data_IF_780244256881
#
_entry.id   IF_780244256881
#
_cell.length_a   1.000
_cell.length_b   1.000
_cell.length_c   1.000
_cell.angle_alpha   90.00
_cell.angle_beta   90.00
_cell.angle_gamma   90.00
#
_symmetry.space_group_name_H-M   'P 1'
#
loop_
_entity.id
_entity.type
_entity.pdbx_description
1 polymer ?
#
# COMPACT_ATOMS: atom_id res chain seq x y z
N UNK A 1 2.48 -0.86 8.40
CA UNK A 1 2.62 0.59 8.31
C UNK A 1 3.11 1.46 7.82
N UNK A 2 2.90 2.06 6.71
CA UNK A 2 4.49 3.71 6.10
C UNK A 2 3.58 4.80 6.98
N UNK A 3 4.50 5.34 7.18
CA UNK A 3 3.86 6.56 8.13
C UNK A 3 4.90 7.70 7.41
N UNK A 4 4.60 9.11 7.01
CA UNK A 4 5.60 10.01 7.11
C UNK A 4 4.50 11.65 7.50
N UNK A 5 4.55 11.98 8.61
CA UNK A 5 4.19 13.30 8.92
C UNK A 5 2.52 13.55 9.29
N UNK A 6 2.52 12.05 10.02
CA UNK A 6 1.21 11.31 10.21
C UNK A 6 0.39 11.93 12.18
N UNK A 7 1.09 12.76 12.75
CA UNK A 7 0.86 12.90 13.93
C UNK A 7 -0.67 13.08 14.35
N UNK A 8 -1.33 13.79 13.36
CA UNK A 8 -2.72 14.00 13.67
C UNK A 8 -3.64 12.64 13.18
N UNK A 9 -3.10 11.58 12.77
CA UNK A 9 -3.76 10.18 12.26
C UNK A 9 -3.48 9.09 13.11
N UNK A 10 -2.08 8.76 13.07
CA UNK A 10 -1.08 7.81 13.14
C UNK A 10 -1.87 6.88 14.97
N UNK A 11 -2.29 7.93 15.69
CA UNK A 11 -2.57 7.03 16.96
C UNK A 11 -4.02 6.52 16.84
N UNK A 12 -4.80 7.50 16.11
CA UNK A 12 -6.25 7.14 16.26
C UNK A 12 -6.73 5.23 15.29
N UNK A 13 -5.60 5.62 14.24
CA UNK A 13 -5.34 4.66 13.45
C UNK A 13 -4.83 3.70 14.15
N UNK A 14 -4.36 3.38 14.62
CA UNK A 14 -3.27 2.39 15.77
C UNK A 14 -4.17 1.96 16.70
N UNK A 15 -4.94 2.66 17.03
CA UNK A 15 -6.06 2.23 18.06
C UNK A 15 -7.15 1.33 17.59
N UNK A 16 -7.44 2.00 16.41
CA UNK A 16 -8.62 1.62 15.58
C UNK A 16 -8.24 0.00 15.10
N UNK A 17 -7.06 0.17 14.73
CA UNK A 17 -6.18 -1.51 14.19
C UNK A 17 -6.29 -2.53 15.31
N UNK A 18 -5.49 -2.12 16.35
CA UNK A 18 -5.80 -3.22 17.62
C UNK A 18 -7.26 -3.46 18.36
N UNK A 19 -8.69 -2.54 17.75
CA UNK A 19 -9.89 -3.34 17.83
C UNK A 19 -10.06 -4.63 16.87
N UNK A 20 -9.47 -4.85 15.66
CA UNK A 20 -9.29 -6.35 15.07
C UNK A 20 -8.48 -6.64 14.61
N UNK A 21 -7.27 -6.85 15.38
CA UNK A 21 -5.75 -7.16 15.16
C UNK A 21 -4.83 -7.45 16.19
N UNK A 22 -4.77 -8.00 17.17
CA UNK A 22 -4.03 -8.52 18.08
C UNK A 22 -2.59 -8.94 17.64
N UNK A 23 -2.07 -8.68 16.22
CA UNK A 23 -0.76 -9.47 16.02
C UNK A 23 0.07 -8.50 15.57
N UNK A 24 1.39 -8.59 15.60
CA UNK A 24 2.50 -7.82 15.36
C UNK A 24 2.01 -6.45 14.65
N UNK A 25 2.16 -5.12 14.71
CA UNK A 25 2.18 -4.44 14.40
C UNK A 25 3.44 -3.76 13.84
N UNK A 26 4.05 -3.53 13.14
CA UNK A 26 5.53 -2.66 12.36
C UNK A 26 4.52 -1.55 11.75
N UNK A 27 5.37 -0.45 12.60
CA UNK A 27 4.91 1.16 11.79
C UNK A 27 6.52 1.54 11.43
N UNK A 28 6.86 1.68 9.96
CA UNK A 28 7.83 2.88 9.29
C UNK A 28 7.84 3.61 8.89
N UNK A 29 8.35 4.88 10.28
CA UNK A 29 8.45 6.12 10.18
C UNK A 29 9.31 6.87 8.95
N UNK A 30 9.13 6.90 7.96
CA UNK A 30 9.53 7.41 6.94
C UNK A 30 10.79 8.93 7.25
N UNK A 31 11.06 9.27 8.33
CA UNK A 31 11.53 10.18 8.85
C UNK A 31 10.84 11.50 9.10
N UNK A 32 9.96 11.34 9.45
CA UNK A 32 8.88 12.51 10.04
C UNK A 32 9.48 13.74 10.25
N UNK A 33 8.97 14.86 10.21
CA UNK A 33 9.96 15.77 10.99
C UNK A 33 8.45 16.67 11.57
N UNK A 34 7.32 16.10 11.72
CA UNK A 34 6.14 16.69 12.66
C UNK A 34 6.55 16.05 13.89
N UNK A 35 5.15 15.70 14.68
CA UNK A 35 5.14 15.07 15.86
C UNK A 35 4.50 13.62 16.07
N UNK A 36 4.70 13.31 14.69
CA UNK A 36 4.85 11.68 14.50
C UNK A 36 5.38 10.64 15.56
N UNK A 37 6.83 11.32 15.83
CA UNK A 37 7.88 10.29 16.09
C UNK A 37 7.42 10.44 18.05
N UNK A 38 7.07 12.04 18.35
CA UNK A 38 6.70 11.66 19.77
C UNK A 38 5.30 10.70 19.71
N UNK A 39 4.33 10.78 19.02
CA UNK A 39 3.54 9.91 19.38
C UNK A 39 4.00 8.36 18.99
N UNK A 40 4.77 8.11 18.14
CA UNK A 40 5.14 6.71 17.99
C UNK A 40 6.00 6.00 19.41
N UNK A 41 6.66 7.03 19.57
CA UNK A 41 6.85 6.50 21.05
C UNK A 41 6.57 5.96 22.61
N UNK A 42 5.41 6.76 22.34
CA UNK A 42 4.36 6.13 23.83
C UNK A 42 3.64 5.06 23.53
N UNK A 43 4.02 4.85 22.15
CA UNK A 43 3.07 3.25 22.05
C UNK A 43 4.04 1.93 22.33
N UNK A 44 3.50 1.17 23.41
CA UNK A 44 4.70 0.31 23.57
C UNK A 44 4.10 -1.21 23.12
N UNK A 45 2.64 -1.07 22.04
CA UNK A 45 2.37 -1.92 21.49
C UNK A 45 2.46 -2.11 20.24
N UNK A 46 3.51 -1.12 19.24
CA UNK A 46 3.73 -1.37 18.09
C UNK A 46 5.49 -1.55 17.98
N UNK A 47 5.83 -2.30 17.18
CA UNK A 47 7.60 -2.46 16.94
C UNK A 47 7.68 -0.86 15.80
N UNK A 48 8.45 -0.16 16.11
CA UNK A 48 8.73 1.33 15.21
C UNK A 48 9.96 1.03 14.73
N UNK A 49 10.18 1.34 13.53
CA UNK A 49 11.46 1.20 12.44
C UNK A 49 11.56 2.90 11.65
N UNK A 50 12.35 3.72 12.90
CA UNK A 50 12.75 4.88 12.39
C UNK A 50 13.55 5.42 11.47
N UNK A 51 13.65 5.86 10.48
CA UNK A 51 14.16 6.52 9.26
C UNK A 51 14.84 7.43 9.43
N UNK A 52 15.84 7.86 9.39
CA UNK A 52 17.05 8.95 9.69
C UNK A 52 16.41 10.47 8.84
N UNK A 53 16.00 9.87 7.49
CA UNK A 53 15.47 10.68 6.16
C UNK A 53 13.83 9.98 5.30
N UNK A 54 12.80 10.99 4.97
CA UNK A 54 12.41 10.44 3.67
C UNK A 54 12.85 9.43 2.88
N UNK A 55 12.99 8.50 2.99
CA UNK A 55 13.23 7.97 1.59
C UNK A 55 12.10 7.15 0.59
N UNK A 56 10.96 7.38 0.46
CA UNK A 56 9.75 7.47 -0.17
C UNK A 56 8.67 6.40 0.35
N UNK A 57 7.57 6.31 0.31
CA UNK A 57 6.55 5.22 0.29
C UNK A 57 7.02 3.51 0.67
N UNK A 58 7.45 3.64 -1.22
CA UNK A 58 7.90 2.20 -1.26
C UNK A 58 8.78 1.54 -1.10
N UNK A 59 10.26 2.67 -0.45
CA UNK A 59 10.97 2.44 0.54
C UNK A 59 10.61 1.95 1.40
N UNK A 60 9.49 2.84 2.30
CA UNK A 60 9.20 2.43 4.06
C UNK A 60 7.88 0.89 3.39
N UNK A 61 7.61 0.99 2.60
CA UNK A 61 6.61 -0.28 2.90
C UNK A 61 7.93 -1.54 2.14
N UNK A 62 8.99 -1.66 1.50
CA UNK A 62 10.54 -2.44 1.39
C UNK A 62 10.91 -3.03 2.94
N UNK A 63 11.26 -1.79 3.49
CA UNK A 63 11.48 -1.86 5.08
C UNK A 63 10.38 -3.31 5.91
N UNK A 64 9.10 -2.82 5.79
CA UNK A 64 8.10 -3.50 6.18
C UNK A 64 8.35 -4.91 6.13
N UNK A 65 8.59 -5.11 4.79
CA UNK A 65 8.82 -6.43 4.01
C UNK A 65 9.40 -7.35 4.37
N UNK A 66 10.85 -6.46 4.68
CA UNK A 66 11.77 -7.23 5.34
C UNK A 66 11.90 -7.46 6.51
N UNK A 67 11.59 -6.49 7.71
CA UNK A 67 10.99 -6.57 8.54
C UNK A 67 10.20 -7.62 9.36
N UNK A 68 9.02 -8.19 8.49
CA UNK A 68 8.31 -9.00 8.49
C UNK A 68 9.12 -10.45 7.48
N UNK A 69 9.81 -10.62 6.84
CA UNK A 69 10.46 -12.07 6.64
C UNK A 69 11.69 -12.07 7.46
N UNK A 70 12.40 -10.98 8.04
CA UNK A 70 13.33 -11.26 9.49
C UNK A 70 12.65 -11.97 10.51
N UNK A 71 11.35 -11.41 11.33
CA UNK A 71 10.41 -11.94 12.07
C UNK A 71 10.09 -13.21 11.89
N UNK A 72 10.29 -13.51 10.42
CA UNK A 72 9.49 -14.92 10.49
C UNK A 72 8.06 -15.15 9.82
N UNK A 73 7.66 -13.70 9.60
CA UNK A 73 6.11 -14.03 9.29
C UNK A 73 5.75 -14.49 8.19
N UNK A 74 5.10 -15.61 7.94
CA UNK A 74 3.97 -15.81 7.03
C UNK A 74 3.38 -15.09 6.01
N UNK A 75 2.54 -14.52 6.48
CA UNK A 75 1.83 -13.56 6.14
C UNK A 75 1.99 -11.93 6.76
N UNK A 76 1.50 -10.54 5.83
CA UNK A 76 1.62 -9.18 6.53
C UNK A 76 0.59 -8.53 5.54
N UNK A 77 0.22 -7.87 6.57
CA UNK A 77 -1.20 -6.80 5.84
C UNK A 77 -0.58 -5.65 5.87
N UNK A 78 -0.42 -4.85 4.57
CA UNK A 78 0.80 -3.32 4.04
C UNK A 78 -1.33 -2.33 4.63
N UNK A 79 -1.48 -1.35 5.21
CA UNK A 79 -2.08 -0.39 5.76
C UNK A 79 -1.76 1.39 5.78
N UNK A 80 -1.86 2.05 5.24
CA UNK A 80 -1.72 3.39 5.29
C UNK A 80 -2.11 3.99 6.56
N UNK A 81 -1.70 5.15 6.81
CA UNK A 81 -1.70 5.78 8.55
C UNK A 81 -2.70 6.75 8.23
N UNK A 82 -3.53 7.08 7.04
CA UNK A 82 -4.08 8.23 6.49
C UNK A 82 -5.64 7.99 7.24
N UNK A 83 -6.35 7.25 7.59
CA UNK A 83 -7.90 6.59 7.77
C UNK A 83 -8.18 6.54 6.72
N UNK A 84 -8.18 6.72 5.79
CA UNK A 84 -8.57 6.29 4.51
C UNK A 84 -8.24 4.23 4.35
N UNK A 85 -8.47 3.93 4.91
CA UNK A 85 -8.51 2.19 4.86
C UNK A 85 -9.34 1.35 6.17
N UNK A 86 -10.08 0.91 6.18
CA UNK A 86 -10.72 0.11 7.39
C UNK A 86 -10.12 -0.77 8.17
N UNK A 87 -9.91 -0.68 9.39
CA UNK A 87 -8.90 -1.68 9.74
C UNK A 87 -9.70 -3.28 9.63
N UNK A 88 -11.62 -3.18 10.06
CA UNK A 88 -12.21 -4.49 10.47
C UNK A 88 -11.92 -5.03 9.18
N UNK A 89 -11.30 -4.82 8.16
CA UNK A 89 -11.02 -5.65 6.50
C UNK A 89 -9.94 -6.34 7.40
N UNK A 90 -8.90 -5.94 8.04
CA UNK A 90 -7.73 -7.03 8.31
C UNK A 90 -7.66 -8.36 8.21
N UNK A 91 -8.66 -8.84 9.17
CA UNK A 91 -9.22 -10.53 9.47
C UNK A 91 -9.76 -10.93 8.12
N UNK A 92 -10.30 -10.88 7.26
CA UNK A 92 -10.53 -10.94 5.87
C UNK A 92 -9.31 -10.80 4.90
N UNK A 93 -8.42 -9.98 4.88
CA UNK A 93 -7.48 -10.43 3.80
C UNK A 93 -6.86 -11.18 4.19
N UNK A 94 -6.23 -11.73 6.14
CA UNK A 94 -5.40 -12.52 5.84
C UNK A 94 -6.44 -13.89 5.70
N UNK A 95 -7.68 -13.89 6.05
CA UNK A 95 -8.35 -15.24 5.73
C UNK A 95 -8.45 -15.75 4.21
N UNK A 96 -8.20 -14.85 3.07
CA UNK A 96 -8.44 -14.77 1.88
C UNK A 96 -6.48 -15.27 1.66
N UNK A 97 -5.74 -14.99 1.92
CA UNK A 97 -4.87 -15.78 1.64
C UNK A 97 -4.62 -17.24 1.96
N UNK A 98 -5.55 -17.63 1.58
CA UNK A 98 -5.82 -19.77 1.83
C UNK A 98 -5.19 -19.94 0.41
N UNK A 99 -5.27 -21.36 -0.03
CA UNK A 99 -4.36 -21.96 -1.18
C UNK A 99 -4.35 -21.41 -1.85
N UNK A 100 -3.20 -21.12 -1.97
CA UNK A 100 -2.62 -20.29 -3.68
C UNK A 100 -2.46 -19.64 -4.25
N UNK A 101 -3.23 -18.42 -3.07
CA UNK A 101 -3.55 -16.82 -3.26
C UNK A 101 -1.89 -16.27 -2.61
N UNK A 102 -0.83 -15.97 -3.07
CA UNK A 102 -0.27 -15.12 -2.99
C UNK A 102 -0.27 -13.24 -2.42
N UNK A 103 -0.95 -12.88 -3.04
CA UNK A 103 -1.67 -11.17 -3.00
C UNK A 103 -3.11 -11.33 -2.51
N UNK A 104 -3.60 -10.96 -1.28
CA UNK A 104 -4.92 -10.21 -1.57
C UNK A 104 -4.56 -8.73 -2.20
N UNK A 105 -5.33 -7.85 -2.92
CA UNK A 105 -5.02 -6.50 -3.04
C UNK A 105 -7.05 -5.63 -2.73
N UNK A 106 -6.74 -5.21 -1.64
CA UNK A 106 -8.08 -3.96 -1.56
C UNK A 106 -8.18 -3.18 -3.17
N UNK A 107 -8.85 -3.09 -3.34
CA UNK A 107 -9.76 -2.72 -4.28
C UNK A 107 -11.42 -1.53 -3.88
N UNK A 108 -11.22 -0.22 -4.32
CA UNK A 108 -12.03 1.12 -3.87
C UNK A 108 -13.10 1.29 -5.53
N UNK A 109 -12.99 0.01 -6.29
CA UNK A 109 -13.96 0.00 -7.60
C UNK A 109 -14.54 -1.18 -7.73
N UNK A 110 -14.53 -2.21 -6.87
CA UNK A 110 -15.52 -3.30 -7.33
C UNK A 110 -17.00 -2.97 -6.87
N UNK A 111 -17.72 -3.69 -7.23
CA UNK A 111 -19.01 -3.06 -6.89
C UNK A 111 -19.81 -3.26 -5.82
N UNK A 112 -19.10 -4.14 -5.02
CA UNK A 112 -19.11 -4.02 -3.44
C UNK A 112 -18.44 -2.92 -2.54
N UNK A 113 -17.57 -2.43 -3.53
CA UNK A 113 -16.94 -1.26 -2.58
C UNK A 113 -17.80 0.19 -2.19
N UNK A 114 -17.84 0.42 -0.87
CA UNK A 114 -18.66 1.29 -0.40
C UNK A 114 -17.86 2.89 -0.49
N UNK A 115 -18.25 3.61 -0.40
CA UNK A 115 -18.08 5.21 -0.68
C UNK A 115 -18.01 6.27 -0.23
N UNK A 116 -17.06 6.72 0.82
CA UNK A 116 -16.82 7.95 1.96
C UNK A 116 -16.14 9.40 1.12
N UNK A 117 -17.09 10.22 1.10
CA UNK A 117 -16.57 11.41 0.21
C UNK A 117 -16.54 10.97 -1.15
N UNK A 118 -15.39 12.14 -1.88
CA UNK A 118 -15.72 12.24 -2.91
C UNK A 118 -14.28 12.27 -3.80
N UNK A 119 -14.12 11.12 -4.49
CA UNK A 119 -12.55 10.87 -4.49
C UNK A 119 -11.77 12.12 -6.07
N UNK A 120 -10.92 12.61 -5.87
CA UNK A 120 -10.62 13.38 -6.78
C UNK A 120 -10.79 13.00 -8.45
N UNK A 121 -11.21 13.53 -9.11
CA UNK A 121 -11.39 13.12 -10.87
C UNK A 121 -10.37 12.61 -11.56
N UNK A 122 -9.16 13.47 -11.49
CA UNK A 122 -7.86 13.42 -11.86
C UNK A 122 -7.50 11.65 -11.46
N UNK A 123 -7.35 11.70 -10.47
CA UNK A 123 -6.89 10.44 -9.15
C UNK A 123 -7.55 8.87 -9.91
N UNK A 124 -8.75 9.19 -10.03
CA UNK A 124 -9.53 8.25 -10.79
C UNK A 124 -9.84 8.00 -11.95
N UNK A 125 -9.54 8.80 -12.91
CA UNK A 125 -9.06 8.50 -14.11
C UNK A 125 -7.84 7.99 -14.48
N UNK A 126 -6.40 8.53 -13.91
CA UNK A 126 -5.06 8.34 -13.76
C UNK A 126 -4.79 6.55 -13.44
N UNK A 127 -5.61 6.03 -12.17
CA UNK A 127 -5.92 4.81 -11.96
C UNK A 127 -6.61 3.74 -12.86
N UNK A 128 -7.46 4.33 -13.46
CA UNK A 128 -8.35 3.62 -14.69
C UNK A 128 -7.74 3.13 -15.71
N UNK A 129 -6.70 4.01 -16.10
CA UNK A 129 -6.28 4.10 -17.49
C UNK A 129 -4.99 3.20 -17.07
N UNK A 130 -4.22 3.67 -16.17
CA UNK A 130 -2.89 2.60 -15.70
C UNK A 130 -4.03 1.42 -15.24
N UNK A 131 -4.27 1.03 -14.30
CA UNK A 131 -5.33 -0.42 -14.42
C UNK A 131 -5.71 -1.04 -15.68
N UNK A 132 -6.17 -0.64 -17.18
CA UNK A 132 -6.08 -0.68 -17.90
C UNK A 132 -4.80 -1.61 -18.38
N UNK A 133 -4.57 -0.52 -18.70
CA UNK A 133 -2.34 -1.03 -19.22
C UNK A 133 -2.26 -2.47 -18.28
N UNK A 134 -2.23 -2.20 -17.15
CA UNK A 134 -1.40 -3.13 -16.43
C UNK A 134 -2.37 -4.68 -16.70
N UNK A 135 -3.68 -4.67 -16.70
CA UNK A 135 -4.66 -5.97 -17.28
C UNK A 135 -4.24 -6.55 -18.82
N UNK A 136 -4.21 -5.29 -19.57
CA UNK A 136 -3.78 -5.55 -20.81
C UNK A 136 -2.55 -6.56 -21.34
N UNK A 137 -1.40 -6.22 -20.25
CA UNK A 137 -0.44 -7.06 -20.19
C UNK A 137 -0.44 -8.59 -19.70
N UNK A 138 -0.91 -7.94 -18.68
CA UNK A 138 -1.05 -9.17 -17.13
C UNK A 138 -1.91 -10.35 -17.73
N UNK A 139 -2.98 -10.14 -18.68
CA UNK A 139 -4.21 -10.74 -18.94
C UNK A 139 -4.93 -10.80 -17.52
N UNK A 140 -4.88 -10.09 -16.42
CA UNK A 140 -5.32 -9.94 -15.50
C UNK A 140 -6.69 -9.01 -15.33
N UNK A 141 -7.63 -9.18 -14.18
CA UNK A 141 -8.66 -8.36 -14.44
C UNK A 141 -9.01 -7.39 -12.95
N UNK A 142 -7.92 -6.93 -12.79
CA UNK A 142 -7.33 -5.59 -11.71
C UNK A 142 -8.78 -4.42 -11.49
N UNK A 143 -9.08 -4.19 -10.46
CA UNK A 143 -9.76 -3.01 -10.62
C UNK A 143 -8.76 -1.64 -10.06
N UNK A 144 -8.27 -1.96 -9.19
CA UNK A 144 -7.37 -0.67 -8.52
C UNK A 144 -5.97 -1.23 -8.31
N UNK A 145 -5.25 -0.46 -9.26
CA UNK A 145 -3.69 -0.92 -9.30
C UNK A 145 -2.94 -0.41 -7.63
N UNK A 146 -3.77 1.11 -7.57
CA UNK A 146 -3.01 1.78 -6.65
C UNK A 146 -3.41 1.57 -4.61
N UNK A 147 -4.87 0.69 -4.70
CA UNK A 147 -4.89 0.78 -3.11
C UNK A 147 -3.87 0.45 -2.38
N UNK A 148 -3.66 1.21 -1.31
CA UNK A 148 -2.22 0.59 0.17
C UNK A 148 -2.47 -0.35 0.41
N UNK A 149 -3.62 -0.98 0.64
CA UNK A 149 -4.47 -2.30 1.38
C UNK A 149 -4.30 -3.42 0.87
N UNK A 150 -2.96 -4.64 1.33
CA UNK A 150 -3.35 -5.21 0.67
C UNK A 150 -2.80 -6.52 1.48
N UNK A 151 -2.67 -7.78 1.38
CA UNK A 151 -1.86 -8.73 1.95
C UNK A 151 -1.35 -9.44 1.35
N UNK A 152 -0.26 -9.87 2.21
CA UNK A 152 0.86 -11.11 1.10
C UNK A 152 0.92 -11.59 1.61
N UNK A 153 1.08 -12.91 1.11
CA UNK A 153 2.37 -14.44 2.00
C UNK A 153 4.10 -13.79 1.36
N UNK A 154 4.43 -14.01 2.88
CA UNK A 154 5.95 -13.19 2.97
C UNK A 154 6.69 -13.95 2.10
N UNK A 155 7.05 -15.34 1.84
CA UNK A 155 7.02 -16.30 1.01
C UNK A 155 7.22 -16.10 -0.65
N UNK A 156 6.05 -15.43 -0.57
CA UNK A 156 6.10 -14.84 -2.58
C UNK A 156 6.26 -13.61 -2.20
N UNK A 157 6.62 -13.16 -1.42
CA UNK A 157 7.32 -11.46 -1.12
C UNK A 157 8.47 -11.95 -1.80
N UNK A 158 9.32 -12.25 -1.14
CA UNK A 158 10.88 -12.84 -1.25
C UNK A 158 11.35 -13.46 -2.76
N UNK A 159 10.06 -13.94 -3.87
CA UNK A 159 10.31 -14.61 -5.04
C UNK A 159 10.81 -13.41 -5.97
N UNK A 160 10.54 -11.79 -5.58
CA UNK A 160 10.28 -10.53 -6.12
C UNK A 160 11.35 -9.71 -5.44
N UNK A 161 12.27 -8.88 -6.58
CA UNK A 161 12.97 -7.90 -5.66
C UNK A 161 12.37 -6.32 -6.08
N UNK A 162 11.81 -5.54 -5.32
CA UNK A 162 11.29 -4.76 -5.36
C UNK A 162 12.46 -3.00 -5.40
N UNK A 163 12.37 -2.37 -5.85
CA UNK A 163 13.69 -1.90 -5.98
C UNK A 163 12.77 0.40 -5.96
N UNK A 164 11.44 0.36 -6.78
CA UNK A 164 11.16 1.89 -6.49
C UNK A 164 10.90 2.48 -5.31
N UNK A 165 11.38 3.51 -5.16
CA UNK A 165 11.21 4.01 -3.75
C UNK A 165 9.47 4.85 -3.69
N UNK A 166 9.44 5.24 -4.71
CA UNK A 166 8.05 6.34 -4.41
C UNK A 166 6.69 5.53 -4.46
N UNK A 167 5.42 6.46 -5.04
CA UNK A 167 4.34 6.22 -4.91
C UNK A 167 3.88 5.06 -6.22
N UNK A 168 4.44 4.96 -7.09
CA UNK A 168 4.94 4.17 -8.37
C UNK A 168 4.87 2.77 -7.89
N UNK A 169 5.39 2.16 -6.40
CA UNK A 169 5.78 0.79 -6.58
C UNK A 169 4.86 -0.06 -6.84
N UNK A 170 3.53 0.20 -6.36
CA UNK A 170 2.65 -0.85 -6.62
C UNK A 170 2.42 -1.46 -7.91
N UNK A 171 3.15 -0.57 -9.35
CA UNK A 171 3.60 -0.98 -10.56
C UNK A 171 4.22 -2.03 -11.07
N UNK A 172 5.70 -1.22 -10.10
CA UNK A 172 6.44 -2.37 -9.88
C UNK A 172 6.20 -3.97 -9.35
N UNK A 173 5.43 -3.63 -8.24
CA UNK A 173 4.76 -5.36 -7.52
C UNK A 173 4.14 -5.94 -8.74
N UNK A 174 3.06 -5.20 -9.24
CA UNK A 174 2.81 -5.73 -10.65
C UNK A 174 2.81 -6.20 -11.79
N UNK A 175 4.08 -5.98 -12.19
CA UNK A 175 5.15 -6.52 -13.06
C UNK A 175 5.90 -7.59 -12.77
N UNK A 176 6.41 -7.29 -11.50
CA UNK A 176 7.26 -8.66 -10.83
C UNK A 176 6.24 -9.46 -10.30
N UNK A 177 5.41 -9.73 -9.43
CA UNK A 177 4.47 -10.35 -9.41
C UNK A 177 3.99 -11.28 -10.51
N UNK A 178 3.60 -10.61 -11.64
CA UNK A 178 3.51 -11.50 -12.99
C UNK A 178 4.06 -12.10 -13.56
N UNK A 179 5.36 -11.65 -13.87
CA UNK A 179 6.64 -12.40 -13.77
C UNK A 179 6.83 -13.64 -12.85
N UNK A 180 6.98 -13.76 -12.15
CA UNK A 180 6.88 -14.37 -11.08
C UNK A 180 5.60 -15.20 -10.83
N UNK A 181 4.64 -15.44 -11.59
CA UNK A 181 3.18 -16.25 -11.37
C UNK A 181 2.97 -15.86 -10.13
N UNK A 182 2.95 -15.42 -9.59
CA UNK A 182 2.05 -14.88 -8.64
C UNK A 182 0.73 -14.97 -8.85
N UNK A 183 -0.21 -15.38 -7.47
CA UNK A 183 -1.40 -15.52 -7.77
C UNK A 183 -2.28 -14.17 -6.96
N UNK A 184 -2.75 -12.90 -7.78
CA UNK A 184 -3.36 -12.05 -7.15
C UNK A 184 -4.87 -11.81 -7.44
N UNK A 185 -5.68 -11.38 -6.03
CA UNK A 185 -6.72 -11.82 -5.94
C UNK A 185 -7.41 -10.00 -5.53
N UNK A 186 -8.25 -9.71 -5.66
CA UNK A 186 -9.09 -8.30 -5.47
C UNK A 186 -10.12 -8.61 -4.51
N UNK A 187 -10.39 -7.53 -3.26
CA UNK A 187 -11.22 -8.03 -2.28
C UNK A 187 -11.67 -6.69 -2.17
N UNK A 188 -13.27 -6.11 -2.24
CA UNK A 188 -13.90 -5.24 -1.69
C UNK A 188 -13.46 -4.03 -0.79
N UNK A 189 -13.15 -2.60 -0.94
CA UNK A 189 -12.58 -1.81 0.44
C UNK A 189 -13.53 -0.70 0.09
N UNK A 190 -14.07 0.29 1.45
CA UNK A 190 -14.31 1.16 0.92
C UNK A 190 -13.36 2.63 0.60
N UNK A 191 -14.03 3.33 -0.27
CA UNK A 191 -13.08 4.29 -1.38
C UNK A 191 -13.16 5.19 0.05
N UNK A 192 -12.68 6.04 0.72
CA UNK A 192 -12.84 6.72 1.90
C UNK A 192 -12.11 7.82 1.34
N UNK A 193 -12.38 8.96 1.30
CA UNK A 193 -11.46 10.70 1.13
C UNK A 193 -11.79 11.42 2.08
N UNK A 194 -11.66 11.68 3.31
CA UNK A 194 -11.36 12.44 4.19
C UNK A 194 -11.09 13.66 4.18
N UNK A 195 -9.69 14.04 3.32
CA UNK A 195 -8.92 15.21 3.41
C UNK A 195 -8.62 15.61 1.81
N UNK A 196 -8.75 16.98 1.14
CA UNK A 196 -9.10 16.67 0.04
C UNK A 196 -7.73 17.91 -0.38
N UNK A 197 -7.03 17.96 0.37
CA UNK A 197 -5.39 18.61 0.44
C UNK A 197 -4.22 18.09 0.02
N UNK A 198 -4.36 16.82 0.34
CA UNK A 198 -3.01 16.04 0.39
C UNK A 198 -2.35 15.85 -0.81
N UNK A 199 -1.00 16.56 -0.86
CA UNK A 199 -0.13 16.45 -1.68
C UNK A 199 0.60 15.10 -1.57
N UNK A 200 1.10 14.73 -3.12
CA UNK A 200 2.26 13.67 -3.31
C UNK A 200 3.32 14.36 -2.86
N UNK A 201 3.70 15.51 -3.38
CA UNK A 201 4.58 15.99 -3.17
C UNK A 201 5.52 15.98 -4.55
N UNK A 202 7.11 16.67 -4.64
CA UNK A 202 7.89 16.49 -5.25
C UNK A 202 7.11 16.72 -6.87
N UNK A 203 6.16 17.80 -7.38
CA UNK A 203 5.63 17.63 -8.39
C UNK A 203 4.29 16.67 -9.06
N UNK A 204 4.25 16.08 -7.80
CA UNK A 204 3.40 14.59 -8.77
C UNK A 204 1.96 15.52 -8.10
N UNK A 205 1.75 16.26 -8.00
CA UNK A 205 0.65 17.18 -7.57
C UNK A 205 -0.29 17.54 -8.75
N UNK A 206 1.03 17.47 -10.12
CA UNK A 206 0.65 17.87 -11.53
C UNK A 206 -0.19 16.21 -11.97
N UNK A 207 -1.55 16.08 -12.78
CA UNK A 207 -1.99 14.74 -13.36
C UNK A 207 -0.74 14.36 -14.11
N UNK A 208 -0.70 15.35 -15.01
CA UNK A 208 0.59 14.70 -16.24
C UNK A 208 1.90 13.81 -16.16
N UNK A 209 2.43 15.08 -15.44
CA UNK A 209 3.70 14.84 -14.27
C UNK A 209 3.35 13.58 -13.58
N UNK A 210 2.50 12.57 -13.21
CA UNK A 210 2.20 11.85 -12.34
C UNK A 210 1.92 10.54 -13.11
N UNK A 211 1.27 10.94 -13.90
CA UNK A 211 0.73 10.04 -15.21
C UNK A 211 2.26 9.79 -15.67
N UNK A 212 2.09 10.46 -16.22
CA UNK A 212 3.81 9.98 -17.15
C UNK A 212 4.70 9.32 -16.00
N UNK A 213 5.06 9.67 -14.90
CA UNK A 213 6.37 9.06 -14.05
C UNK A 213 5.51 7.58 -13.69
N UNK A 214 3.82 7.54 -13.52
CA UNK A 214 3.86 6.32 -13.27
C UNK A 214 3.98 5.02 -14.55
N UNK A 215 3.46 5.52 -15.82
CA UNK A 215 3.80 5.17 -17.29
C UNK A 215 5.55 4.34 -17.03
N UNK A 216 6.33 5.57 -16.78
CA UNK A 216 8.03 5.22 -16.90
C UNK A 216 8.56 4.04 -16.10
N UNK A 217 7.99 4.30 -14.85
CA UNK A 217 8.04 3.06 -13.71
C UNK A 217 7.37 1.55 -14.01
N UNK A 218 6.37 1.59 -14.60
CA UNK A 218 5.62 0.60 -15.36
C UNK A 218 6.35 -0.35 -16.17
N UNK A 219 7.28 0.40 -17.21
CA UNK A 219 7.68 0.39 -18.29
C UNK A 219 9.15 -0.43 -18.13
N UNK A 220 10.08 0.42 -17.57
CA UNK A 220 11.05 -0.04 -16.63
C UNK A 220 11.02 -1.58 -15.94
N UNK A 221 9.94 -1.41 -15.18
CA UNK A 221 9.37 -2.98 -14.43
C UNK A 221 9.15 -3.96 -14.99
N UNK A 222 8.89 -3.59 -16.83
CA UNK A 222 8.45 -4.82 -17.55
C UNK A 222 10.02 -5.17 -18.23
N UNK A 223 10.93 -4.57 -18.53
CA UNK A 223 12.21 -4.57 -18.74
C UNK A 223 13.12 -5.13 -17.83
N UNK A 224 12.66 -5.20 -16.55
CA UNK A 224 13.19 -5.70 -15.27
C UNK A 224 12.87 -6.94 -14.77
N UNK A 225 11.29 -7.62 -15.49
CA UNK A 225 11.20 -8.41 -14.52
C UNK A 225 11.48 -9.87 -15.17
#
# INVERSE_FOLDING_TARGET
>A
MPVYNESATVDGVLDAVRGYFDGEVVVVDDGSTDDTPQVLTRRSDVTVVHLDRNCGYGCALRIGFDVARRMGFERLVTMDCDGQHEPAHIPQFLGLLGDGVDVVSGSRYLPASGEVGQAPADRREINARITDEVNRVTGWSLTDSFCGFKAYRVASLSRIELTEPGYAMPLELWAKAWRAGLKVIEMPVERIYCDHDRSFGEGLDDPEARYAYYVQVWQRALEEA
#
